data_IF_406182519113
#
_entry.id   IF_406182519113
#
_cell.length_a   1.000
_cell.length_b   1.000
_cell.length_c   1.000
_cell.angle_alpha   90.00
_cell.angle_beta   90.00
_cell.angle_gamma   90.00
#
_symmetry.space_group_name_H-M   'P 1'
#
loop_
_entity.id
_entity.type
_entity.pdbx_description
1 polymer ?
#
# COMPACT_ATOMS: atom_id res chain seq x y z
N UNK A 1 -16.10 -7.78 -5.13
CA UNK A 1 -16.30 -6.45 -4.46
C UNK A 1 -15.14 -5.95 -3.69
N UNK A 2 -14.38 -4.53 -3.53
CA UNK A 2 -13.63 -4.50 -2.54
C UNK A 2 -14.27 -3.09 -1.79
N UNK A 3 -14.27 -3.31 -0.25
CA UNK A 3 -14.93 -2.26 0.54
C UNK A 3 -14.19 -0.72 0.20
N UNK A 4 -13.29 -1.07 0.13
CA UNK A 4 -12.35 0.41 -0.25
C UNK A 4 -12.79 0.91 -1.72
N UNK A 5 -12.46 2.17 -1.53
CA UNK A 5 -12.45 3.28 -3.33
C UNK A 5 -12.09 2.31 -4.49
N UNK A 6 -12.52 2.10 -5.37
CA UNK A 6 -12.33 1.53 -6.18
C UNK A 6 -10.86 1.58 -7.07
N UNK A 7 -11.03 2.69 -7.14
CA UNK A 7 -9.52 3.55 -8.07
C UNK A 7 -8.46 3.35 -6.74
N UNK A 8 -8.74 3.84 -5.87
CA UNK A 8 -7.65 4.07 -5.13
C UNK A 8 -6.88 2.04 -4.31
N UNK A 9 -7.65 1.40 -4.34
CA UNK A 9 -7.38 0.22 -4.25
C UNK A 9 -6.73 -0.65 -5.71
N UNK A 10 -7.44 -0.46 -6.55
CA UNK A 10 -6.94 -1.00 -7.67
C UNK A 10 -5.07 -0.48 -7.76
N UNK A 11 -5.34 1.18 -7.46
CA UNK A 11 -3.58 1.90 -7.71
C UNK A 11 -2.87 1.07 -6.58
N UNK A 12 -3.33 1.01 -5.11
CA UNK A 12 -2.68 0.54 -4.26
C UNK A 12 -2.31 -1.31 -5.03
N UNK A 13 -2.90 -1.98 -5.17
CA UNK A 13 -3.36 -3.23 -5.55
C UNK A 13 -1.84 -3.82 -6.65
N UNK A 14 -1.96 -2.76 -7.44
CA UNK A 14 -0.82 -2.70 -8.52
C UNK A 14 0.36 -2.32 -8.16
N UNK A 15 0.72 -1.35 -8.09
CA UNK A 15 2.11 -0.92 -6.74
C UNK A 15 2.85 -1.96 -6.37
N UNK A 16 1.82 -2.77 -5.44
CA UNK A 16 2.41 -3.93 -4.80
C UNK A 16 2.60 -5.09 -5.32
N UNK A 17 1.60 -5.19 -6.12
CA UNK A 17 2.08 -6.62 -7.14
C UNK A 17 3.31 -5.98 -7.97
N UNK A 18 3.26 -5.04 -8.32
CA UNK A 18 4.11 -4.62 -9.61
C UNK A 18 5.71 -4.97 -8.99
N UNK A 19 5.98 -4.62 -7.72
CA UNK A 19 6.88 -4.24 -6.68
C UNK A 19 7.44 -5.69 -5.97
N UNK A 20 6.45 -6.73 -6.27
CA UNK A 20 6.23 -8.24 -5.28
C UNK A 20 6.58 -7.95 -3.68
N UNK A 21 5.80 -7.39 -3.43
CA UNK A 21 5.64 -6.60 -1.66
C UNK A 21 4.35 -7.34 -1.77
N UNK A 22 3.10 -7.70 -2.15
CA UNK A 22 1.81 -8.15 -2.20
C UNK A 22 2.11 -9.17 -1.14
N UNK A 23 1.62 -8.97 0.33
CA UNK A 23 1.16 -10.78 0.76
C UNK A 23 0.17 -11.02 1.18
N UNK A 24 -0.92 -9.86 0.88
CA UNK A 24 -2.62 -10.64 1.73
C UNK A 24 -3.41 -9.42 1.58
N UNK A 25 -4.73 -9.65 0.78
CA UNK A 25 -5.46 -8.29 0.53
C UNK A 25 -6.89 -9.28 1.67
N UNK A 26 -7.26 -8.14 2.37
CA UNK A 26 -8.33 -8.43 3.35
C UNK A 26 -8.91 -7.44 2.93
N UNK A 27 -10.71 -7.70 2.72
CA UNK A 27 -11.67 -6.96 2.94
C UNK A 27 -12.60 -6.40 4.55
N UNK A 28 -12.50 -5.25 5.06
CA UNK A 28 -12.93 -4.98 6.56
C UNK A 28 -13.87 -3.87 6.15
N UNK A 29 -14.34 -3.91 7.52
CA UNK A 29 -15.67 -2.59 7.27
C UNK A 29 -15.10 -1.31 6.72
N UNK A 30 -15.52 -0.80 5.55
CA UNK A 30 -15.61 0.29 5.03
C UNK A 30 -13.88 0.72 4.14
N UNK A 31 -13.14 -0.26 4.13
CA UNK A 31 -12.29 -0.76 3.92
C UNK A 31 -11.42 -1.71 3.27
N UNK A 32 -10.25 -1.32 2.45
CA UNK A 32 -9.25 -3.04 1.85
C UNK A 32 -8.01 -2.76 2.16
N UNK A 33 -7.96 -3.61 3.18
CA UNK A 33 -6.46 -4.06 3.80
C UNK A 33 -5.12 -4.47 3.01
N UNK A 34 -4.33 -4.21 2.61
CA UNK A 34 -3.18 -4.75 1.96
C UNK A 34 -2.18 -5.09 2.98
N UNK A 35 -1.76 -6.67 3.09
CA UNK A 35 -0.86 -6.38 3.80
C UNK A 35 0.50 -6.65 3.00
N UNK A 36 1.84 -5.62 3.07
CA UNK A 36 3.31 -5.51 2.48
C UNK A 36 4.01 -6.87 3.38
N UNK A 37 4.68 -7.16 2.14
CA UNK A 37 6.08 -7.57 2.93
C UNK A 37 7.44 -8.02 1.87
N UNK A 38 8.17 -7.63 3.06
CA UNK A 38 9.33 -7.92 2.11
C UNK A 38 10.78 -8.20 2.98
N UNK A 39 11.19 -9.57 3.01
CA UNK A 39 11.87 -10.21 3.70
C UNK A 39 11.72 -10.37 5.17
N UNK A 40 11.78 -9.70 6.26
CA UNK A 40 11.44 -9.50 7.43
C UNK A 40 10.29 -8.39 8.05
N UNK A 41 10.34 -7.21 6.55
CA UNK A 41 9.77 -6.53 6.70
C UNK A 41 8.04 -6.58 6.54
N UNK A 42 7.47 -6.15 7.44
CA UNK A 42 5.88 -6.36 7.33
C UNK A 42 5.19 -5.10 7.59
N UNK A 43 4.29 -4.57 6.81
CA UNK A 43 3.23 -3.37 7.14
C UNK A 43 2.16 -3.15 6.08
N UNK A 44 1.11 -2.68 6.64
CA UNK A 44 -0.41 -2.44 6.37
C UNK A 44 -0.56 -1.06 5.76
N UNK A 45 -1.17 -1.15 4.59
CA UNK A 45 -1.90 0.05 4.06
C UNK A 45 -3.49 -0.55 3.62
N UNK A 46 -4.20 0.85 4.36
CA UNK A 46 -5.92 0.71 4.75
C UNK A 46 -6.05 1.39 3.29
N UNK A 47 -7.14 1.61 2.58
CA UNK A 47 -7.65 2.47 1.69
C UNK A 47 -9.42 2.28 2.03
N UNK A 48 -9.78 3.02 2.48
CA UNK A 48 -11.41 3.67 2.90
C UNK A 48 -12.05 3.63 1.76
N UNK A 49 -13.31 3.38 1.94
CA UNK A 49 -14.51 3.57 0.68
C UNK A 49 -14.03 5.56 0.25
N UNK A 50 -14.16 6.24 1.23
CA UNK A 50 -13.90 7.32 0.98
C UNK A 50 -12.74 7.97 0.36
N UNK A 51 -12.50 7.22 0.23
CA UNK A 51 -10.65 7.68 -0.71
C UNK A 51 -8.95 7.65 0.39
N UNK A 52 -9.13 7.52 1.79
CA UNK A 52 -8.49 7.71 2.92
C UNK A 52 -7.75 6.62 2.73
N UNK A 53 -6.38 6.99 2.78
CA UNK A 53 -5.16 5.84 2.93
C UNK A 53 -4.64 6.01 4.31
N UNK A 54 -4.16 4.94 5.09
CA UNK A 54 -3.50 4.57 6.09
C UNK A 54 -2.64 3.30 6.11
N UNK A 55 -0.98 4.23 6.39
CA UNK A 55 -0.22 3.27 6.47
C UNK A 55 0.26 2.87 7.84
N UNK A 56 0.07 1.72 8.03
CA UNK A 56 0.42 0.92 9.55
C UNK A 56 1.87 0.18 9.38
N UNK A 57 2.49 0.18 10.67
CA UNK A 57 3.82 -0.81 10.43
C UNK A 57 4.87 0.18 11.39
N UNK A 58 5.75 -0.92 11.44
CA UNK A 58 6.96 -0.34 12.16
C UNK A 58 7.79 0.75 11.15
N UNK A 59 8.48 1.61 11.60
CA UNK A 59 8.78 2.44 10.79
C UNK A 59 10.40 1.23 10.00
N UNK A 60 9.81 1.47 8.83
CA UNK A 60 11.08 0.26 7.80
C UNK A 60 11.08 1.18 6.32
N UNK A 61 12.07 0.71 5.63
CA UNK A 61 12.10 1.34 4.23
C UNK A 61 10.74 0.75 3.44
N UNK A 62 10.12 -0.40 4.49
CA UNK A 62 8.57 -0.55 3.36
C UNK A 62 7.54 0.15 3.73
N UNK A 63 8.05 0.89 5.28
CA UNK A 63 6.54 1.56 5.78
C UNK A 63 7.05 3.31 4.94
N UNK A 64 8.28 3.50 4.82
CA UNK A 64 8.96 4.55 3.99
C UNK A 64 7.95 4.88 2.70
N UNK A 65 8.00 3.95 2.07
CA UNK A 65 8.03 3.51 0.43
C UNK A 65 6.35 3.70 0.31
N UNK A 66 5.62 2.90 1.59
CA UNK A 66 3.90 3.07 1.93
C UNK A 66 3.59 4.07 2.10
N UNK A 67 4.25 5.25 2.25
CA UNK A 67 4.00 7.03 2.65
C UNK A 67 4.46 7.49 1.35
N UNK A 68 5.17 6.98 0.40
CA UNK A 68 5.56 7.85 -0.48
C UNK A 68 4.09 7.29 -1.46
N UNK A 69 3.76 6.00 -1.58
CA UNK A 69 2.52 5.65 -2.64
C UNK A 69 1.52 6.44 -1.80
N UNK A 70 1.34 6.34 -1.03
CA UNK A 70 0.10 7.35 -0.47
C UNK A 70 0.58 8.46 -0.95
N UNK A 71 1.21 9.36 -0.85
CA UNK A 71 1.76 10.75 -1.21
C UNK A 71 1.45 10.90 -2.74
N UNK A 72 1.85 9.98 -3.54
CA UNK A 72 1.97 10.02 -4.90
C UNK A 72 0.58 10.17 -5.57
N UNK A 73 -0.36 9.07 -5.00
CA UNK A 73 -1.54 9.28 -5.21
C UNK A 73 -2.47 10.14 -4.99
N UNK A 74 -2.24 10.63 -3.55
CA UNK A 74 -2.60 11.73 -3.16
C UNK A 74 -2.43 12.95 -3.91
N UNK A 75 -1.23 13.25 -4.43
CA UNK A 75 -0.43 14.38 -5.53
C UNK A 75 -1.00 13.91 -7.12
N UNK A 76 -1.81 12.97 -7.43
CA UNK A 76 -1.91 12.11 -8.83
C UNK A 76 -0.92 12.16 -9.45
N UNK A 77 0.38 12.08 -8.91
CA UNK A 77 1.88 11.32 -9.39
C UNK A 77 1.99 9.56 -9.78
N UNK A 78 3.17 9.40 -10.71
CA UNK A 78 3.48 8.13 -11.09
C UNK A 78 3.76 8.00 -9.51
N UNK A 79 3.52 6.62 -8.98
CA UNK A 79 4.35 5.52 -8.00
C UNK A 79 5.06 5.16 -8.26
N UNK A 80 6.00 5.96 -7.01
CA UNK A 80 7.76 5.19 -7.23
C UNK A 80 7.78 3.40 -6.83
N UNK A 81 9.07 3.29 -7.88
CA UNK A 81 9.16 1.49 -7.48
C UNK A 81 9.91 1.49 -5.84
N UNK A 82 9.58 0.30 -5.81
CA UNK A 82 10.13 0.01 -3.94
C UNK A 82 11.63 -0.55 -4.50
N UNK A 83 12.63 0.62 -3.68
CA UNK A 83 13.86 0.01 -4.13
C UNK A 83 14.09 -0.60 -2.58
N UNK A 84 14.59 -1.77 -2.52
CA UNK A 84 15.04 -2.69 -1.47
C UNK A 84 16.63 -2.19 -1.28
N UNK A 85 16.02 -2.26 0.34
CA UNK A 85 17.55 -1.69 1.18
C UNK A 85 18.95 -2.45 0.44
N UNK A 86 20.19 -1.93 0.25
CA UNK A 86 21.32 -2.62 -0.26
C UNK A 86 22.21 -2.64 1.29
N UNK A 87 22.59 -3.58 1.26
CA UNK A 87 23.59 -4.21 2.36
C UNK A 87 24.98 -3.68 1.99
#
# INVERSE_FOLDING_TARGET
MTNGHPRITHLVQNALESNGVLDDTNEIQYATKFTAQFESFRAHILVYNTGKIVVQGRLSPLVTWLQHVNTSIKAGRSIPAFEPPID
#
